data_IF_681989444872
#
_entry.id   IF_681989444872
#
_cell.length_a   1.000
_cell.length_b   1.000
_cell.length_c   1.000
_cell.angle_alpha   90.00
_cell.angle_beta   90.00
_cell.angle_gamma   90.00
#
_symmetry.space_group_name_H-M   'P 1'
#
loop_
_entity.id
_entity.type
_entity.pdbx_description
1 polymer ?
#
# COMPACT_ATOMS: atom_id res chain seq x y z
N UNK A 1 -18.03 -1.72 -8.16
CA UNK A 1 -17.04 -2.33 -7.80
C UNK A 1 -15.75 -0.75 -6.85
N UNK A 2 -15.71 -1.39 -5.13
CA UNK A 2 -15.04 -0.20 -4.64
C UNK A 2 -13.48 -0.36 -4.39
N UNK A 3 -12.63 0.65 -4.81
CA UNK A 3 -11.23 0.92 -5.10
C UNK A 3 -10.56 0.66 -3.40
N UNK A 4 -9.90 0.29 -3.09
CA UNK A 4 -8.96 0.08 -1.55
C UNK A 4 -7.71 0.55 -1.83
N UNK A 5 -6.90 1.97 -1.08
CA UNK A 5 -5.86 2.35 -1.37
C UNK A 5 -5.06 1.83 0.32
N UNK A 6 -4.21 1.04 0.65
CA UNK A 6 -3.44 0.96 1.67
C UNK A 6 -2.09 1.90 1.65
N UNK A 7 -2.41 2.40 2.74
CA UNK A 7 -1.36 2.95 3.41
C UNK A 7 0.11 2.45 4.03
N UNK A 8 1.42 2.24 4.02
CA UNK A 8 2.07 1.44 4.86
C UNK A 8 3.55 2.28 5.24
N UNK A 9 4.02 1.71 6.20
CA UNK A 9 5.30 2.06 6.80
C UNK A 9 6.26 1.82 6.94
N UNK A 10 6.16 0.35 6.32
CA UNK A 10 7.46 -0.56 6.59
C UNK A 10 7.08 -1.81 5.96
N UNK A 11 6.73 -2.98 6.66
CA UNK A 11 7.17 -4.57 6.46
C UNK A 11 5.84 -4.42 5.41
N UNK A 12 4.91 -3.96 6.29
CA UNK A 12 3.62 -4.41 5.23
C UNK A 12 2.69 -5.61 5.56
N UNK A 13 2.87 -5.89 7.04
CA UNK A 13 2.09 -7.76 7.05
C UNK A 13 0.91 -7.64 6.83
N UNK A 14 0.31 -6.40 7.60
CA UNK A 14 -1.28 -6.00 7.71
C UNK A 14 -1.55 -6.11 6.15
N UNK A 15 -1.07 -5.21 5.54
CA UNK A 15 -1.46 -5.00 4.06
C UNK A 15 -0.97 -6.76 3.31
N UNK A 16 0.06 -7.43 3.63
CA UNK A 16 -0.17 -8.51 3.22
C UNK A 16 -1.06 -9.73 3.34
N UNK A 17 -1.20 -9.19 4.45
CA UNK A 17 -2.66 -10.39 5.05
C UNK A 17 -4.15 -9.82 4.31
N UNK A 18 -4.39 -9.14 3.79
CA UNK A 18 -5.52 -8.01 3.03
C UNK A 18 -5.33 -8.25 2.01
N UNK A 19 -4.32 -8.32 1.00
CA UNK A 19 -4.28 -8.86 -0.06
C UNK A 19 -4.20 -10.05 -0.64
N UNK A 20 -3.85 -10.67 0.36
CA UNK A 20 -3.98 -12.46 0.49
C UNK A 20 -5.72 -12.65 0.34
N UNK A 21 -6.01 -12.36 1.37
CA UNK A 21 -7.28 -12.55 2.06
C UNK A 21 -8.49 -11.55 0.82
N UNK A 22 -8.50 -10.99 0.15
CA UNK A 22 -9.25 -9.98 -0.95
C UNK A 22 -9.15 -11.07 -2.02
N UNK A 23 -7.83 -11.65 -2.36
CA UNK A 23 -7.44 -12.84 -3.29
C UNK A 23 -8.21 -13.81 -3.39
N UNK A 24 -8.31 -15.04 -2.20
CA UNK A 24 -8.79 -16.00 -1.50
C UNK A 24 -9.95 -16.06 -1.93
N UNK A 25 -11.13 -14.91 -1.20
CA UNK A 25 -12.24 -14.65 -0.62
C UNK A 25 -12.93 -13.92 -2.11
N UNK A 26 -12.01 -13.98 -3.11
CA UNK A 26 -12.50 -13.15 -4.17
C UNK A 26 -13.55 -11.74 -4.11
N UNK A 27 -13.40 -10.70 -2.66
CA UNK A 27 -13.75 -9.72 -2.79
C UNK A 27 -13.90 -8.74 -4.25
N UNK A 28 -15.41 -7.86 -4.05
CA UNK A 28 -15.85 -7.78 -4.81
C UNK A 28 -15.20 -6.13 -4.50
N UNK A 29 -14.33 -6.16 -4.48
CA UNK A 29 -13.33 -4.33 -4.56
C UNK A 29 -12.12 -5.09 -5.44
N UNK A 30 -11.36 -3.73 -5.49
CA UNK A 30 -10.19 -4.03 -6.08
C UNK A 30 -8.79 -3.21 -5.09
N UNK A 31 -8.02 -3.98 -4.50
CA UNK A 31 -6.73 -3.23 -4.11
C UNK A 31 -5.77 -2.45 -5.24
N UNK A 32 -5.98 -0.96 -4.92
CA UNK A 32 -6.05 -0.14 -6.37
C UNK A 32 -4.56 0.16 -6.49
N UNK A 33 -3.95 0.82 -5.24
CA UNK A 33 -2.40 1.05 -4.93
C UNK A 33 -1.84 0.78 -3.30
N UNK A 34 -0.59 0.74 -3.51
CA UNK A 34 -0.17 0.56 -2.48
C UNK A 34 0.78 1.83 -2.09
N UNK A 35 0.75 2.50 -0.95
CA UNK A 35 1.41 4.03 -0.89
C UNK A 35 2.13 3.81 0.40
N UNK A 36 3.81 4.40 0.23
CA UNK A 36 4.27 4.04 1.67
C UNK A 36 4.85 5.69 1.62
N UNK A 37 4.97 6.13 3.32
CA UNK A 37 5.87 7.36 3.32
C UNK A 37 7.24 7.36 3.28
N UNK A 38 8.09 5.81 2.84
CA UNK A 38 9.02 5.50 2.93
C UNK A 38 9.76 4.46 1.66
N UNK A 39 10.54 5.02 1.26
CA UNK A 39 11.00 4.60 -0.58
C UNK A 39 11.53 3.12 -0.29
N UNK A 40 12.12 2.95 1.02
CA UNK A 40 12.85 1.46 1.60
C UNK A 40 11.53 0.46 2.53
N UNK A 41 10.64 0.77 2.33
CA UNK A 41 9.63 -0.24 2.31
C UNK A 41 9.18 -1.20 1.99
N UNK A 42 9.32 -2.31 2.64
CA UNK A 42 9.88 -3.59 1.69
C UNK A 42 8.52 -4.37 1.23
N UNK A 43 7.09 -4.15 2.31
CA UNK A 43 5.96 -4.03 1.46
C UNK A 43 5.35 -3.67 0.26
N UNK A 44 6.61 -2.63 -0.42
CA UNK A 44 5.88 -1.79 -1.80
C UNK A 44 6.73 -3.48 -2.85
N UNK A 45 7.77 -3.74 -2.47
CA UNK A 45 8.15 -5.04 -2.95
C UNK A 45 7.35 -6.05 -3.29
N UNK A 46 6.51 -6.63 -2.43
CA UNK A 46 5.30 -7.26 -2.43
C UNK A 46 4.27 -6.58 -3.29
N UNK A 47 4.08 -5.83 -2.92
CA UNK A 47 2.72 -5.39 -3.75
C UNK A 47 3.32 -5.18 -5.05
N UNK A 48 4.19 -4.95 -5.44
CA UNK A 48 4.89 -5.23 -6.96
C UNK A 48 4.66 -5.96 -7.56
N UNK A 49 5.22 -7.35 -6.81
CA UNK A 49 5.15 -8.81 -7.08
C UNK A 49 3.64 -9.66 -7.23
N UNK A 50 2.61 -8.68 -6.86
CA UNK A 50 0.74 -9.02 -7.28
C UNK A 50 0.60 -8.31 -7.87
N UNK A 51 1.32 -7.09 -8.67
CA UNK A 51 0.79 -6.37 -9.79
C UNK A 51 -0.39 -5.08 -9.82
N UNK A 52 -0.06 -4.96 -7.86
CA UNK A 52 -0.65 -3.77 -7.78
C UNK A 52 -0.41 -2.52 -7.17
N UNK A 53 0.31 -1.22 -8.25
CA UNK A 53 0.56 -0.25 -8.16
C UNK A 53 1.14 0.67 -7.16
N UNK A 54 2.23 0.79 -6.87
CA UNK A 54 2.84 1.18 -6.03
C UNK A 54 3.28 2.79 -6.31
N UNK A 55 3.45 3.52 -5.17
CA UNK A 55 3.85 5.08 -5.22
C UNK A 55 4.30 5.37 -3.69
N UNK A 56 5.25 6.25 -3.30
CA UNK A 56 6.07 6.95 -2.94
C UNK A 56 5.86 8.56 -2.48
N UNK A 57 5.32 8.74 -1.08
CA UNK A 57 5.12 10.02 -0.43
C UNK A 57 6.10 10.54 0.67
N UNK A 58 6.76 10.79 0.38
CA UNK A 58 8.02 10.74 1.91
C UNK A 58 7.32 11.95 2.57
N UNK A 59 7.47 11.40 3.93
CA UNK A 59 6.89 12.48 4.87
C UNK A 59 7.81 13.61 5.22
N UNK A 60 9.45 13.31 5.04
CA UNK A 60 10.37 13.91 5.44
C UNK A 60 10.42 15.52 4.38
N UNK A 61 9.53 15.35 3.05
CA UNK A 61 9.81 16.19 1.74
C UNK A 61 8.83 17.17 2.38
N UNK A 62 8.26 17.67 3.53
CA UNK A 62 7.01 17.98 3.71
C UNK A 62 7.40 19.00 5.43
N UNK A 63 7.19 20.38 5.71
CA UNK A 63 7.54 21.33 6.96
C UNK A 63 6.74 20.66 7.62
N UNK A 64 5.38 20.37 7.34
CA UNK A 64 4.34 19.92 8.56
C UNK A 64 3.61 18.66 7.75
N UNK A 65 2.71 18.00 9.39
CA UNK A 65 2.02 17.42 8.88
C UNK A 65 0.50 17.26 8.09
N UNK A 66 0.31 18.67 7.65
CA UNK A 66 -0.58 19.60 7.26
C UNK A 66 -0.20 19.37 5.70
N UNK A 67 0.99 19.90 5.36
CA UNK A 67 1.60 19.90 4.03
C UNK A 67 1.81 17.97 3.73
N UNK A 68 1.86 17.37 4.51
CA UNK A 68 1.89 15.94 3.96
C UNK A 68 0.74 15.11 3.54
#
# INVERSE_FOLDING_TARGET
MKNIVILISGRGSNMEAVVRAAQAEQWPARIAAVISNRADAAGLAFAESHGIATAVVPNKAYASRAEF
#
